data_IF_047128794471
#
_entry.id   IF_047128794471
#
_cell.length_a   1.000
_cell.length_b   1.000
_cell.length_c   1.000
_cell.angle_alpha   90.00
_cell.angle_beta   90.00
_cell.angle_gamma   90.00
#
_symmetry.space_group_name_H-M   'P 1'
#
loop_
_entity.id
_entity.type
_entity.pdbx_description
1 polymer ?
#
# COMPACT_ATOMS: atom_id res chain seq x y z
N UNK A 1 -52.22 68.72 -24.80
CA UNK A 1 -52.66 67.45 -24.31
C UNK A 1 -52.41 66.18 -24.13
N UNK A 2 -51.24 66.15 -23.17
CA UNK A 2 -51.31 64.63 -23.02
C UNK A 2 -50.51 63.75 -21.34
N UNK A 3 -51.62 63.06 -21.37
CA UNK A 3 -52.04 62.47 -19.95
C UNK A 3 -50.81 61.98 -19.58
N UNK A 4 -50.46 62.13 -18.48
CA UNK A 4 -49.25 61.58 -17.02
C UNK A 4 -50.01 60.25 -16.48
N UNK A 5 -49.81 58.88 -16.47
CA UNK A 5 -50.38 58.46 -15.70
C UNK A 5 -48.83 58.17 -14.98
N UNK A 6 -49.19 58.40 -13.60
CA UNK A 6 -48.46 57.56 -12.51
C UNK A 6 -48.69 56.08 -11.75
N UNK A 7 -47.56 55.63 -12.33
CA UNK A 7 -47.27 53.94 -11.72
C UNK A 7 -46.65 54.03 -10.62
N UNK A 8 -47.48 54.02 -9.38
CA UNK A 8 -46.61 53.51 -8.21
C UNK A 8 -46.22 51.97 -7.92
N UNK A 9 -44.52 52.35 -7.74
CA UNK A 9 -43.69 50.78 -7.82
C UNK A 9 -44.03 50.62 -6.20
N UNK A 10 -45.07 48.88 -5.87
CA UNK A 10 -44.90 48.27 -5.01
C UNK A 10 -43.72 47.98 -4.15
N UNK A 11 -43.03 48.12 -3.50
CA UNK A 11 -41.54 47.48 -2.18
C UNK A 11 -42.51 46.03 -1.87
N UNK A 12 -41.57 45.16 -2.22
CA UNK A 12 -42.36 43.93 -1.76
C UNK A 12 -41.21 43.65 -0.16
N UNK A 13 -42.12 43.52 0.82
CA UNK A 13 -41.55 42.94 2.16
C UNK A 13 -40.39 41.70 1.83
N UNK A 14 -38.88 42.29 2.60
CA UNK A 14 -38.05 41.14 2.73
C UNK A 14 -38.37 40.09 3.50
N UNK A 15 -37.76 39.01 3.06
CA UNK A 15 -38.50 37.70 3.46
C UNK A 15 -37.77 37.01 4.44
N UNK A 16 -38.81 36.55 5.19
CA UNK A 16 -38.00 35.67 6.99
C UNK A 16 -37.48 34.64 6.14
N UNK A 17 -37.31 34.32 5.20
CA UNK A 17 -36.23 32.44 4.91
C UNK A 17 -34.97 32.72 5.21
N UNK A 18 -34.01 33.70 5.36
CA UNK A 18 -33.15 34.17 5.63
C UNK A 18 -32.53 34.01 6.93
N UNK A 19 -33.63 34.00 7.70
CA UNK A 19 -33.49 34.31 9.61
C UNK A 19 -33.47 32.81 9.88
N UNK A 20 -33.82 31.61 8.90
CA UNK A 20 -34.79 30.74 9.30
C UNK A 20 -33.42 29.85 9.10
N UNK A 21 -32.61 30.35 8.18
CA UNK A 21 -31.47 28.95 7.29
C UNK A 21 -30.09 29.28 8.72
N UNK A 22 -30.19 30.42 9.16
CA UNK A 22 -28.85 30.94 10.66
C UNK A 22 -29.49 30.02 11.39
N UNK A 23 -30.82 29.84 11.96
CA UNK A 23 -30.89 29.41 13.25
C UNK A 23 -31.04 27.67 13.35
N UNK A 24 -31.29 27.01 11.92
CA UNK A 24 -31.42 25.80 11.41
C UNK A 24 -29.88 25.47 11.03
N UNK A 25 -29.08 26.05 11.00
CA UNK A 25 -27.14 25.09 10.46
C UNK A 25 -27.07 24.89 12.54
N UNK A 26 -27.53 26.06 13.19
CA UNK A 26 -26.90 25.99 14.67
C UNK A 26 -27.33 24.87 15.34
N UNK A 27 -28.59 24.44 15.25
CA UNK A 27 -29.26 22.95 15.73
C UNK A 27 -28.69 22.07 15.14
N UNK A 28 -28.33 22.16 13.85
CA UNK A 28 -27.98 20.76 13.22
C UNK A 28 -26.58 20.47 14.23
N UNK A 29 -25.44 21.34 13.80
CA UNK A 29 -23.80 21.60 14.19
C UNK A 29 -24.05 20.82 15.91
N UNK A 30 -24.78 21.07 16.96
CA UNK A 30 -25.18 21.05 18.08
C UNK A 30 -25.44 19.40 18.16
N UNK A 31 -26.66 18.99 16.99
CA UNK A 31 -27.04 17.28 17.16
C UNK A 31 -26.02 16.47 16.95
N UNK A 32 -24.85 17.03 15.76
CA UNK A 32 -23.78 16.11 15.42
C UNK A 32 -22.63 15.88 16.85
N UNK A 33 -22.61 17.02 17.07
CA UNK A 33 -21.90 17.74 18.11
C UNK A 33 -21.62 16.33 19.43
N UNK A 34 -22.76 16.38 19.93
CA UNK A 34 -23.37 15.49 21.14
C UNK A 34 -23.45 14.16 20.50
N UNK A 35 -23.74 13.70 19.44
CA UNK A 35 -23.54 12.09 19.06
C UNK A 35 -22.17 11.39 18.93
N UNK A 36 -21.27 12.48 18.45
CA UNK A 36 -19.71 12.32 18.31
C UNK A 36 -19.08 12.29 20.00
N UNK A 37 -19.72 12.77 21.12
CA UNK A 37 -19.32 12.95 22.22
C UNK A 37 -19.84 11.60 22.75
N UNK A 38 -20.50 11.10 22.58
CA UNK A 38 -21.58 9.34 23.18
C UNK A 38 -19.82 8.51 22.17
N UNK A 39 -19.65 8.61 20.62
CA UNK A 39 -18.79 7.57 20.21
C UNK A 39 -17.44 8.05 21.50
N UNK A 40 -17.17 8.59 21.43
CA UNK A 40 -15.46 8.91 22.44
C UNK A 40 -15.44 7.99 23.73
N UNK A 41 -16.86 8.44 24.50
CA UNK A 41 -16.90 7.95 25.87
C UNK A 41 -16.99 6.13 25.95
N UNK A 42 -17.15 5.35 24.41
CA UNK A 42 -17.44 3.78 23.88
C UNK A 42 -16.59 3.36 24.58
N UNK A 43 -15.35 4.18 23.21
CA UNK A 43 -13.93 4.03 23.52
C UNK A 43 -13.02 4.07 24.86
N UNK A 44 -13.44 5.31 25.81
CA UNK A 44 -12.40 5.02 26.72
C UNK A 44 -12.85 3.75 27.64
N UNK A 45 -13.82 3.14 27.93
CA UNK A 45 -14.39 2.64 28.51
C UNK A 45 -13.78 0.80 28.18
N UNK A 46 -13.54 1.04 26.87
CA UNK A 46 -12.67 -0.38 26.47
C UNK A 46 -11.45 -0.39 26.45
N UNK A 47 -10.70 0.51 26.44
CA UNK A 47 -9.00 0.49 26.80
C UNK A 47 -8.92 -0.07 28.33
N UNK A 48 -9.75 0.34 29.28
CA UNK A 48 -9.09 -0.21 30.65
C UNK A 48 -9.31 -1.79 31.13
N UNK A 49 -9.76 -2.82 30.63
CA UNK A 49 -9.96 -3.58 30.87
C UNK A 49 -9.37 -4.67 30.19
N UNK A 50 -7.97 -4.40 30.33
CA UNK A 50 -6.93 -5.95 29.86
C UNK A 50 -5.42 -5.10 29.67
N UNK A 51 -5.07 -5.44 31.22
CA UNK A 51 -3.53 -5.61 31.79
C UNK A 51 -2.63 -6.53 32.27
N UNK A 52 -2.56 -7.83 32.01
CA UNK A 52 -1.81 -8.91 32.57
C UNK A 52 -0.38 -7.54 33.57
N UNK A 53 -0.58 -8.52 34.48
CA UNK A 53 0.85 -8.20 35.55
C UNK A 53 2.09 -8.68 34.90
N UNK A 54 3.19 -8.13 35.09
CA UNK A 54 4.90 -8.05 35.08
C UNK A 54 4.75 -9.21 36.07
N UNK A 55 5.47 -10.43 35.99
CA UNK A 55 6.44 -10.79 36.93
C UNK A 55 7.69 -10.89 36.14
N UNK A 56 8.76 -9.66 36.45
CA UNK A 56 9.70 -9.55 36.22
C UNK A 56 10.85 -10.49 37.45
N UNK A 57 11.23 -11.46 37.63
CA UNK A 57 11.77 -12.10 38.94
C UNK A 57 13.54 -11.95 37.73
N UNK A 58 14.09 -11.22 38.54
CA UNK A 58 14.94 -11.35 38.41
C UNK A 58 16.66 -12.43 38.55
N UNK A 59 17.19 -13.05 37.47
CA UNK A 59 18.02 -13.69 38.20
C UNK A 59 19.20 -13.67 37.72
N UNK A 60 20.15 -12.77 38.48
CA UNK A 60 21.35 -12.29 38.18
C UNK A 60 22.61 -13.23 39.10
N UNK A 61 23.12 -14.19 38.72
CA UNK A 61 24.41 -14.86 38.80
C UNK A 61 24.76 -15.89 37.75
N UNK A 62 25.15 -15.40 36.47
CA UNK A 62 26.78 -15.93 37.07
C UNK A 62 28.04 -15.47 35.69
N UNK A 63 28.82 -14.97 36.24
CA UNK A 63 30.24 -14.47 35.79
C UNK A 63 31.25 -15.89 35.72
N UNK A 64 31.27 -16.58 34.35
CA UNK A 64 32.31 -17.34 34.41
C UNK A 64 33.32 -17.04 33.38
N UNK A 65 34.58 -16.57 33.36
CA UNK A 65 35.68 -16.50 32.58
C UNK A 65 36.20 -18.09 31.56
N UNK A 66 36.02 -17.96 30.84
CA UNK A 66 36.90 -18.83 30.26
C UNK A 66 37.75 -17.94 29.19
N UNK A 67 39.06 -17.70 29.75
CA UNK A 67 40.37 -18.73 29.06
C UNK A 67 40.60 -18.45 28.16
N UNK A 68 40.96 -17.90 27.47
CA UNK A 68 41.93 -17.76 26.39
C UNK A 68 43.17 -19.01 25.77
N UNK A 69 42.91 -19.60 24.81
CA UNK A 69 43.91 -20.90 24.35
C UNK A 69 44.31 -19.96 22.91
N UNK A 70 45.59 -19.67 22.21
CA UNK A 70 46.02 -19.49 21.63
C UNK A 70 45.98 -20.61 20.86
N UNK A 71 46.88 -20.64 19.56
CA UNK A 71 47.53 -21.54 18.97
C UNK A 71 46.66 -22.60 17.87
N UNK A 72 46.49 -22.93 16.78
CA UNK A 72 47.05 -22.83 15.52
C UNK A 72 46.15 -23.15 14.02
N UNK A 73 46.58 -22.31 13.34
CA UNK A 73 46.37 -22.57 11.94
C UNK A 73 47.36 -23.59 11.42
N UNK A 74 46.55 -24.23 10.49
CA UNK A 74 47.09 -25.06 9.08
C UNK A 74 46.80 -24.34 7.99
N UNK A 75 47.19 -23.88 7.36
CA UNK A 75 47.21 -23.38 5.75
C UNK A 75 46.90 -24.61 5.03
N UNK A 76 45.61 -24.33 4.64
CA UNK A 76 44.98 -25.36 3.62
C UNK A 76 44.52 -24.08 2.20
N UNK A 77 45.38 -23.45 1.61
CA UNK A 77 45.35 -23.32 0.57
C UNK A 77 44.84 -24.53 -0.53
N UNK A 78 43.06 -24.49 -1.22
CA UNK A 78 43.07 -25.12 -2.14
C UNK A 78 41.91 -23.95 -2.64
N UNK A 79 42.14 -24.29 -4.37
CA UNK A 79 41.94 -23.05 -5.00
C UNK A 79 41.17 -23.89 -5.57
N UNK A 80 39.52 -23.95 -5.16
CA UNK A 80 38.24 -24.24 -5.98
C UNK A 80 37.73 -22.93 -6.60
N UNK A 81 37.87 -23.37 -7.86
CA UNK A 81 37.14 -21.54 -8.47
C UNK A 81 35.47 -21.61 -8.63
N UNK A 82 34.88 -20.74 -7.94
CA UNK A 82 33.76 -20.45 -7.52
C UNK A 82 33.23 -19.67 -8.43
N UNK A 83 32.31 -20.30 -9.90
CA UNK A 83 31.99 -19.68 -11.19
C UNK A 83 30.72 -18.99 -10.95
N UNK A 84 30.72 -17.60 -10.21
CA UNK A 84 29.58 -16.79 -10.30
C UNK A 84 29.64 -16.91 -11.96
N UNK A 85 28.92 -17.30 -12.54
CA UNK A 85 28.36 -17.02 -14.16
C UNK A 85 28.33 -15.55 -14.42
N UNK A 86 29.09 -14.98 -15.27
CA UNK A 86 28.50 -13.58 -15.76
C UNK A 86 27.58 -14.01 -16.44
N UNK A 87 26.53 -13.19 -16.18
CA UNK A 87 25.37 -12.47 -16.88
C UNK A 87 25.59 -10.89 -17.39
N UNK A 88 26.82 -10.95 -17.66
CA UNK A 88 26.86 -9.26 -18.20
C UNK A 88 28.24 -9.33 -18.77
N UNK A 89 27.63 -9.50 -20.28
CA UNK A 89 28.35 -9.01 -22.31
C UNK A 89 27.90 -9.89 -23.30
N UNK A 90 26.82 -9.12 -24.05
CA UNK A 90 27.06 -8.79 -25.19
C UNK A 90 25.35 -8.47 -25.47
N UNK A 91 25.34 -7.44 -25.38
CA UNK A 91 24.43 -6.26 -26.09
C UNK A 91 25.01 -5.69 -26.81
N UNK A 92 25.78 -5.70 -28.45
CA UNK A 92 26.48 -5.21 -29.29
C UNK A 92 25.61 -4.32 -29.89
N UNK A 93 26.52 -3.00 -29.65
CA UNK A 93 25.58 -1.48 -30.09
C UNK A 93 25.13 -1.98 -31.64
N UNK A 94 23.97 -1.39 -31.60
CA UNK A 94 22.87 -1.32 -32.91
C UNK A 94 22.43 0.17 -32.46
N UNK A 95 22.55 0.47 -33.91
CA UNK A 95 22.38 2.34 -33.35
C UNK A 95 20.85 2.24 -33.04
N UNK A 96 20.56 3.00 -32.01
CA UNK A 96 18.97 3.33 -32.14
C UNK A 96 18.77 4.43 -33.15
N UNK A 97 17.81 3.80 -33.93
CA UNK A 97 16.90 4.57 -35.12
C UNK A 97 15.62 4.52 -34.24
N UNK A 98 15.17 5.67 -33.50
CA UNK A 98 13.87 6.55 -33.33
C UNK A 98 12.74 6.40 -33.69
N UNK A 99 12.22 4.84 -33.91
CA UNK A 99 10.91 5.04 -34.11
C UNK A 99 9.67 5.12 -32.89
N UNK A 100 9.24 5.99 -33.98
CA UNK A 100 8.28 6.49 -32.44
C UNK A 100 6.90 5.52 -32.87
N UNK A 101 7.05 4.32 -32.06
CA UNK A 101 5.73 3.26 -31.80
C UNK A 101 5.19 3.58 -30.50
N UNK A 102 3.99 4.48 -30.41
CA UNK A 102 3.14 4.85 -29.86
C UNK A 102 1.98 6.36 -30.50
N UNK A 103 1.36 6.39 -31.58
CA UNK A 103 0.55 7.18 -31.89
C UNK A 103 -0.95 7.15 -31.59
N UNK A 104 -1.51 6.41 -30.84
CA UNK A 104 -2.43 5.44 -30.97
C UNK A 104 -3.67 5.28 -29.89
N UNK A 105 -3.19 6.20 -28.93
CA UNK A 105 -4.26 5.81 -27.37
C UNK A 105 -4.08 7.30 -26.98
N UNK A 106 -4.55 8.51 -27.75
CA UNK A 106 -4.82 9.89 -27.15
C UNK A 106 -6.00 10.41 -27.94
N UNK A 107 -6.67 9.60 -29.22
CA UNK A 107 -7.60 10.00 -29.66
C UNK A 107 -9.06 9.82 -29.05
N UNK A 108 -9.30 9.15 -27.78
CA UNK A 108 -10.46 8.98 -26.99
C UNK A 108 -11.01 9.47 -26.29
N UNK A 109 -10.13 10.75 -25.39
CA UNK A 109 -11.14 11.68 -24.28
C UNK A 109 -11.07 12.51 -24.33
N UNK A 110 -11.05 13.12 -25.64
CA UNK A 110 -11.10 14.95 -25.68
C UNK A 110 -11.94 14.87 -26.59
N UNK A 111 -13.22 14.57 -26.25
CA UNK A 111 -14.20 15.11 -27.33
C UNK A 111 -15.81 15.66 -26.79
N UNK A 112 -16.36 16.38 -26.10
CA UNK A 112 -17.77 16.81 -25.36
C UNK A 112 -17.34 18.19 -24.17
N UNK A 113 -17.02 18.85 -24.21
CA UNK A 113 -17.58 20.10 -23.61
C UNK A 113 -16.40 21.41 -24.13
N UNK A 114 -17.18 21.90 -25.44
CA UNK A 114 -16.68 23.15 -25.73
C UNK A 114 -18.16 23.68 -26.66
N UNK A 115 -19.31 23.98 -25.94
CA UNK A 115 -20.38 25.12 -26.66
C UNK A 115 -21.15 26.18 -25.37
N UNK A 116 -20.47 27.13 -25.11
CA UNK A 116 -21.02 28.34 -24.39
C UNK A 116 -20.71 29.58 -24.14
N UNK A 117 -20.24 29.84 -25.32
CA UNK A 117 -20.35 31.45 -25.81
C UNK A 117 -20.86 32.37 -24.13
N UNK A 118 -19.95 33.42 -24.81
CA UNK A 118 -19.68 34.68 -24.70
C UNK A 118 -19.33 35.79 -23.58
N UNK A 119 -18.56 36.82 -24.00
CA UNK A 119 -18.34 37.86 -23.59
C UNK A 119 -19.53 39.32 -23.42
N UNK A 120 -19.71 39.80 -22.12
CA UNK A 120 -20.07 41.23 -22.38
C UNK A 120 -19.21 41.90 -21.24
N UNK A 121 -18.44 42.80 -22.09
CA UNK A 121 -17.68 44.11 -21.71
C UNK A 121 -19.28 45.05 -20.88
N UNK A 122 -19.09 45.55 -19.50
CA UNK A 122 -19.74 46.72 -19.14
C UNK A 122 -18.94 47.79 -18.37
N UNK A 123 -19.12 48.62 -19.20
CA UNK A 123 -18.23 49.97 -18.72
C UNK A 123 -18.64 50.84 -17.55
N UNK A 124 -17.60 50.93 -16.85
CA UNK A 124 -18.06 52.30 -16.17
C UNK A 124 -18.84 53.32 -15.96
N UNK A 125 -19.69 53.86 -15.56
CA UNK A 125 -20.56 54.70 -15.16
C UNK A 125 -20.80 55.56 -13.93
N UNK A 126 -20.23 56.30 -13.60
CA UNK A 126 -20.36 57.65 -12.85
C UNK A 126 -21.54 58.33 -12.53
N UNK A 127 -21.45 58.29 -11.14
CA UNK A 127 -23.35 58.25 -10.63
C UNK A 127 -22.97 59.63 -9.11
N UNK A 128 -23.14 60.42 -9.68
CA UNK A 128 -22.86 61.84 -8.63
C UNK A 128 -24.25 61.85 -7.61
N UNK A 129 -23.71 62.24 -6.20
CA UNK A 129 -24.94 62.83 -5.24
C UNK A 129 -26.02 62.45 -5.01
N UNK A 130 -26.26 61.62 -4.17
CA UNK A 130 -27.31 62.34 -3.38
C UNK A 130 -27.35 62.16 -2.10
N UNK A 131 -27.01 63.38 -1.74
CA UNK A 131 -27.25 63.88 -0.03
C UNK A 131 -28.64 63.85 0.99
N UNK A 132 -27.97 62.28 1.34
CA UNK A 132 -29.19 62.43 2.90
C UNK A 132 -28.52 62.58 3.91
N UNK A 133 -29.14 63.44 4.71
CA UNK A 133 -28.39 64.32 5.96
C UNK A 133 -29.37 63.36 7.05
N UNK A 134 -28.96 62.47 7.66
CA UNK A 134 -29.71 61.90 8.51
C UNK A 134 -28.68 62.52 9.79
N UNK A 135 -29.44 63.08 10.04
CA UNK A 135 -29.00 63.70 12.10
C UNK A 135 -29.13 62.56 12.57
N UNK A 136 -28.09 61.42 12.73
CA UNK A 136 -27.72 60.83 14.13
C UNK A 136 -27.17 61.77 15.07
N UNK A 137 -28.34 61.96 15.73
CA UNK A 137 -27.63 62.42 17.67
C UNK A 137 -26.63 61.32 18.18
N UNK A 138 -25.27 61.69 18.14
CA UNK A 138 -24.48 60.51 18.44
C UNK A 138 -24.31 60.70 20.00
N UNK A 139 -24.76 60.17 20.94
CA UNK A 139 -25.24 59.95 22.34
C UNK A 139 -23.32 59.64 22.04
N UNK A 140 -22.69 60.38 23.20
CA UNK A 140 -21.46 59.89 23.70
C UNK A 140 -21.82 59.44 24.94
N UNK A 141 -21.87 58.21 24.77
CA UNK A 141 -21.95 57.08 25.98
C UNK A 141 -20.81 56.28 25.86
N UNK A 142 -19.85 56.82 26.41
CA UNK A 142 -18.43 55.87 26.43
C UNK A 142 -18.10 54.62 26.34
N UNK A 143 -18.47 54.35 25.15
CA UNK A 143 -18.52 52.58 24.08
C UNK A 143 -16.88 52.10 24.22
N UNK A 144 -15.96 52.89 24.46
CA UNK A 144 -14.34 52.46 24.18
C UNK A 144 -14.08 51.05 25.25
N UNK A 145 -14.58 50.86 26.26
CA UNK A 145 -14.23 49.71 27.33
C UNK A 145 -15.04 48.51 26.20
N UNK A 146 -16.19 48.44 25.66
CA UNK A 146 -16.68 47.16 25.25
C UNK A 146 -15.36 46.79 23.77
N UNK A 147 -15.82 47.51 23.15
CA UNK A 147 -14.64 47.63 22.16
C UNK A 147 -13.63 46.72 22.03
N UNK A 148 -12.71 47.19 23.16
CA UNK A 148 -11.30 46.74 23.60
C UNK A 148 -11.44 45.69 23.90
N UNK A 149 -12.90 44.93 24.57
CA UNK A 149 -12.59 43.83 25.18
C UNK A 149 -13.19 42.58 24.16
N UNK A 150 -13.87 42.89 23.03
CA UNK A 150 -14.35 42.31 22.33
C UNK A 150 -13.30 41.82 21.38
N UNK A 151 -12.06 42.92 20.66
CA UNK A 151 -10.40 43.09 20.07
C UNK A 151 -10.31 41.81 21.18
N UNK A 152 -9.55 41.87 22.23
CA UNK A 152 -8.80 40.91 23.24
C UNK A 152 -9.54 39.79 23.10
N UNK A 153 -10.66 39.21 23.26
CA UNK A 153 -11.07 38.50 22.83
C UNK A 153 -10.79 37.29 21.50
N UNK A 154 -11.00 38.14 20.70
CA UNK A 154 -10.68 38.02 19.41
C UNK A 154 -9.47 37.20 19.53
N UNK A 155 -8.27 37.94 20.16
CA UNK A 155 -7.08 37.82 19.47
C UNK A 155 -6.62 36.74 20.77
N UNK A 156 -6.89 36.27 21.68
CA UNK A 156 -6.67 34.81 22.98
C UNK A 156 -7.42 33.77 21.71
N UNK A 157 -8.31 33.88 21.75
CA UNK A 157 -8.79 32.85 20.60
C UNK A 157 -8.41 32.59 19.09
N UNK A 158 -7.86 33.15 18.74
CA UNK A 158 -6.70 33.05 17.86
C UNK A 158 -5.53 32.17 18.24
N UNK A 159 -5.04 32.96 19.25
CA UNK A 159 -3.32 32.33 20.13
C UNK A 159 -3.88 30.81 20.42
N UNK A 160 -5.18 31.12 21.23
CA UNK A 160 -5.64 29.65 21.65
C UNK A 160 -5.75 29.04 20.26
N UNK A 161 -6.06 29.16 19.18
CA UNK A 161 -6.01 28.32 18.24
C UNK A 161 -4.85 27.97 17.57
N UNK A 162 -4.01 28.38 17.45
CA UNK A 162 -2.63 28.41 17.19
C UNK A 162 -1.63 27.92 18.42
N UNK A 163 -1.84 27.59 19.15
CA UNK A 163 -1.53 27.30 20.34
C UNK A 163 -1.82 25.88 20.15
N UNK A 164 -3.09 25.23 20.16
CA UNK A 164 -3.43 24.14 19.67
C UNK A 164 -3.27 23.36 18.75
N UNK A 165 -3.13 24.24 17.32
CA UNK A 165 -2.46 23.35 16.12
C UNK A 165 -1.54 23.16 16.12
N UNK A 166 -0.40 24.10 16.84
CA UNK A 166 0.87 23.85 16.77
C UNK A 166 1.42 22.46 17.85
N UNK A 167 0.17 22.63 18.98
CA UNK A 167 0.83 21.34 19.75
C UNK A 167 0.46 19.83 19.71
N UNK A 168 -0.11 19.75 18.51
CA UNK A 168 -0.78 18.18 18.37
C UNK A 168 0.32 17.44 17.23
N UNK A 169 1.41 18.17 16.56
CA UNK A 169 2.67 17.58 15.70
C UNK A 169 3.60 16.43 16.38
N UNK A 170 3.41 16.67 18.18
CA UNK A 170 4.12 15.37 18.38
C UNK A 170 3.45 14.18 17.82
N UNK A 171 4.13 13.77 16.69
CA UNK A 171 3.86 12.81 16.18
C UNK A 171 4.76 11.53 17.00
N UNK A 172 4.38 10.88 17.74
CA UNK A 172 5.27 9.93 18.85
C UNK A 172 5.69 9.58 17.54
N UNK A 173 6.62 9.01 17.79
CA UNK A 173 7.48 8.38 16.52
C UNK A 173 7.35 6.91 17.74
N UNK A 174 6.27 6.57 17.05
CA UNK A 174 6.12 4.96 17.93
C UNK A 174 7.07 4.50 17.27
N UNK A 175 7.95 3.71 18.17
CA UNK A 175 9.03 2.92 18.08
C UNK A 175 8.37 1.90 17.52
N UNK A 176 8.51 1.68 16.06
CA UNK A 176 7.89 0.94 14.97
C UNK A 176 9.05 -0.77 15.14
N UNK A 177 8.21 -1.17 16.12
CA UNK A 177 9.15 -2.80 16.37
C UNK A 177 9.28 -3.45 15.42
N UNK A 178 10.98 -3.45 15.25
CA UNK A 178 10.83 -4.37 14.08
C UNK A 178 10.71 -5.94 13.95
N UNK A 179 10.06 -6.62 12.81
CA UNK A 179 9.54 -7.67 12.62
C UNK A 179 10.48 -8.32 12.77
N UNK A 180 10.75 -9.32 13.58
CA UNK A 180 11.80 -10.58 13.42
C UNK A 180 11.40 -11.90 13.21
N UNK A 181 11.81 -13.19 12.54
CA UNK A 181 11.23 -14.29 11.84
C UNK A 181 12.05 -14.93 12.16
N UNK A 182 12.60 -15.35 13.67
CA UNK A 182 13.50 -16.00 14.20
C UNK A 182 12.64 -17.68 14.28
N UNK A 183 11.59 -17.26 13.96
CA UNK A 183 10.91 -18.43 14.07
C UNK A 183 10.89 -19.73 12.66
N UNK A 184 11.79 -19.03 11.59
CA UNK A 184 11.86 -19.61 10.92
C UNK A 184 13.11 -20.44 10.91
N UNK A 185 13.93 -20.52 11.90
CA UNK A 185 15.16 -21.60 12.74
C UNK A 185 13.77 -22.86 12.85
N UNK A 186 12.85 -23.10 13.11
CA UNK A 186 12.34 -24.15 13.42
C UNK A 186 11.83 -24.92 12.38
N UNK A 187 11.39 -24.39 11.38
CA UNK A 187 11.38 -25.09 10.00
C UNK A 187 12.63 -25.47 9.31
N UNK A 188 13.93 -25.12 10.07
CA UNK A 188 14.94 -25.62 9.59
C UNK A 188 15.27 -26.79 10.00
N UNK A 189 14.63 -26.83 11.57
CA UNK A 189 15.06 -28.09 12.29
C UNK A 189 14.28 -29.11 12.17
N UNK A 190 12.78 -28.91 11.26
CA UNK A 190 11.58 -29.71 10.89
C UNK A 190 12.01 -30.26 9.50
N UNK A 191 12.32 -29.67 8.47
CA UNK A 191 13.00 -30.28 7.39
C UNK A 191 14.75 -30.23 7.29
N UNK A 192 15.16 -30.85 7.74
CA UNK A 192 16.61 -30.94 8.16
C UNK A 192 17.05 -31.16 6.64
N UNK A 193 16.68 -32.18 5.67
CA UNK A 193 16.66 -32.43 4.21
C UNK A 193 17.11 -31.32 3.21
N UNK A 194 16.48 -30.54 3.87
CA UNK A 194 16.42 -28.69 2.68
C UNK A 194 17.47 -27.84 2.83
N UNK A 195 17.89 -27.75 1.95
CA UNK A 195 18.85 -26.27 1.91
C UNK A 195 18.52 -24.98 3.15
N UNK A 196 19.74 -25.36 3.72
CA UNK A 196 19.28 -23.77 5.18
C UNK A 196 19.44 -22.74 4.54
N UNK A 197 20.16 -22.39 3.21
CA UNK A 197 19.55 -21.26 2.62
C UNK A 197 17.85 -21.01 2.29
N UNK A 198 17.15 -22.07 1.78
CA UNK A 198 15.57 -21.79 1.45
C UNK A 198 15.63 -20.80 2.97
N UNK A 199 15.53 -21.24 4.57
CA UNK A 199 15.18 -20.83 5.30
C UNK A 199 15.42 -19.41 5.77
N UNK A 200 17.10 -18.96 5.72
CA UNK A 200 17.11 -17.81 5.83
C UNK A 200 17.39 -17.22 4.87
N UNK A 201 17.24 -17.14 3.50
CA UNK A 201 16.57 -16.55 2.21
C UNK A 201 15.18 -15.83 2.95
N UNK A 202 13.90 -17.11 3.37
CA UNK A 202 12.90 -16.68 3.81
C UNK A 202 12.63 -15.46 4.93
N UNK A 203 13.40 -16.24 5.63
CA UNK A 203 13.61 -14.42 6.76
C UNK A 203 14.06 -13.66 6.90
N UNK A 204 14.98 -13.25 5.71
CA UNK A 204 15.56 -12.16 5.25
C UNK A 204 14.61 -11.18 4.43
N UNK A 205 14.18 -12.10 3.34
CA UNK A 205 13.60 -11.19 2.46
C UNK A 205 12.20 -10.74 3.11
N UNK A 206 11.59 -11.50 4.00
CA UNK A 206 10.08 -11.65 4.81
C UNK A 206 10.27 -10.03 5.74
N UNK A 207 11.75 -9.81 6.31
CA UNK A 207 12.23 -9.14 7.58
C UNK A 207 12.41 -7.59 7.17
N UNK A 208 13.00 -8.05 5.53
CA UNK A 208 13.32 -6.90 4.60
C UNK A 208 11.71 -5.94 4.22
N UNK A 209 10.75 -6.66 3.75
CA UNK A 209 9.37 -6.42 3.23
C UNK A 209 8.53 -5.24 4.56
N UNK A 210 8.94 -5.66 5.47
CA UNK A 210 8.42 -4.82 6.52
C UNK A 210 9.18 -3.90 7.24
N UNK A 211 10.57 -4.19 7.16
CA UNK A 211 11.25 -3.35 8.44
C UNK A 211 11.82 -2.82 7.38
N UNK A 212 11.98 -2.77 6.23
CA UNK A 212 12.86 -1.69 5.12
C UNK A 212 11.84 -0.71 3.90
N UNK A 213 10.38 -1.58 4.54
CA UNK A 213 9.34 -1.23 3.67
C UNK A 213 10.06 -1.71 2.16
N UNK A 214 10.21 -2.82 1.93
CA UNK A 214 11.23 -2.69 0.49
C UNK A 214 10.03 -3.28 -0.47
N UNK A 215 10.79 -3.80 -1.60
CA UNK A 215 9.87 -4.34 -2.61
C UNK A 215 8.83 -5.74 -2.24
N UNK A 216 8.44 -6.38 -2.76
CA UNK A 216 7.63 -7.32 -2.73
C UNK A 216 8.50 -9.05 -2.26
N UNK A 217 8.23 -9.79 -1.62
CA UNK A 217 9.22 -10.99 -1.51
C UNK A 217 8.40 -12.19 -2.37
N UNK A 218 9.05 -12.55 -3.33
CA UNK A 218 8.61 -13.45 -4.18
C UNK A 218 9.20 -15.17 -4.30
N UNK A 219 8.58 -15.97 -3.83
CA UNK A 219 9.16 -17.17 -3.87
C UNK A 219 8.63 -18.39 -4.56
N UNK A 220 9.38 -18.92 -5.95
CA UNK A 220 9.07 -20.00 -6.20
C UNK A 220 9.73 -21.51 -5.79
N UNK A 221 8.82 -22.31 -5.09
CA UNK A 221 9.13 -23.64 -4.84
C UNK A 221 8.74 -24.81 -6.03
N UNK A 222 9.30 -26.04 -6.07
CA UNK A 222 9.10 -27.16 -6.65
C UNK A 222 9.71 -27.95 -6.54
N UNK A 223 9.17 -29.24 -6.96
CA UNK A 223 9.33 -30.57 -6.48
C UNK A 223 8.88 -31.27 -7.43
N UNK A 224 9.38 -32.66 -7.44
CA UNK A 224 8.64 -34.15 -7.92
C UNK A 224 7.78 -34.74 -6.78
N UNK A 225 7.70 -34.50 -5.63
CA UNK A 225 7.05 -34.99 -4.57
C UNK A 225 6.15 -33.79 -3.85
N UNK A 226 5.03 -34.03 -4.18
CA UNK A 226 3.64 -33.30 -4.21
C UNK A 226 3.48 -33.14 -2.56
N UNK A 227 3.98 -33.73 -1.87
CA UNK A 227 3.68 -34.23 -0.31
C UNK A 227 4.17 -33.13 0.54
N UNK A 228 5.69 -33.13 0.01
CA UNK A 228 6.65 -31.88 0.28
C UNK A 228 6.35 -30.61 0.76
N UNK A 229 5.91 -30.61 -1.01
CA UNK A 229 5.92 -29.06 -1.66
C UNK A 229 4.60 -28.33 -0.80
N UNK A 230 3.48 -29.32 -0.46
CA UNK A 230 2.08 -29.01 -0.11
C UNK A 230 2.61 -28.72 1.80
N UNK A 231 3.54 -29.33 2.52
CA UNK A 231 2.84 -29.34 3.54
C UNK A 231 4.42 -28.33 4.28
N UNK A 232 5.39 -28.38 3.54
CA UNK A 232 6.44 -27.30 3.77
C UNK A 232 5.72 -25.80 3.10
N UNK A 233 5.52 -25.63 2.16
CA UNK A 233 4.42 -24.62 1.63
C UNK A 233 3.51 -23.91 2.58
N UNK A 234 2.76 -24.68 3.16
CA UNK A 234 1.83 -24.58 4.35
C UNK A 234 2.18 -24.09 5.26
N UNK A 235 3.72 -24.92 5.71
CA UNK A 235 4.39 -24.27 7.02
C UNK A 235 5.09 -22.86 7.06
N UNK A 236 5.48 -22.80 5.77
CA UNK A 236 5.86 -21.34 5.60
C UNK A 236 4.95 -20.28 5.51
N UNK A 237 3.97 -20.54 5.01
CA UNK A 237 2.88 -19.50 5.07
C UNK A 237 2.27 -18.94 6.34
N UNK A 238 1.89 -20.47 7.60
CA UNK A 238 1.62 -20.62 8.73
C UNK A 238 2.41 -19.58 9.59
N UNK A 239 4.01 -19.88 9.31
CA UNK A 239 5.50 -18.88 10.05
C UNK A 239 5.44 -17.68 9.57
N UNK A 240 4.74 -17.55 8.28
CA UNK A 240 5.17 -16.07 7.71
C UNK A 240 4.07 -15.49 8.23
N UNK A 241 2.68 -15.45 8.24
CA UNK A 241 1.46 -15.30 8.50
C UNK A 241 1.83 -14.90 10.86
N UNK A 242 2.21 -15.59 11.57
CA UNK A 242 2.45 -15.22 12.43
C UNK A 242 3.97 -14.36 12.95
N UNK A 243 4.73 -14.38 11.78
CA UNK A 243 6.19 -13.41 11.81
C UNK A 243 5.44 -12.17 11.76
N UNK A 244 4.73 -12.13 10.82
CA UNK A 244 3.84 -10.31 10.63
C UNK A 244 2.67 -10.14 11.36
N UNK A 245 2.57 -11.29 12.34
CA UNK A 245 1.31 -10.91 12.97
C UNK A 245 -0.12 -10.24 12.19
N UNK A 246 -0.09 -11.10 11.22
CA UNK A 246 -1.37 -11.11 10.25
C UNK A 246 -2.17 -11.50 10.59
N UNK A 247 -3.37 -11.60 10.60
CA UNK A 247 -4.83 -12.03 11.28
C UNK A 247 -5.78 -12.84 10.34
N UNK A 248 -5.19 -12.11 8.99
CA UNK A 248 -5.88 -12.88 7.80
C UNK A 248 -5.26 -13.97 7.23
N UNK A 249 -6.18 -14.70 6.70
CA UNK A 249 -5.65 -16.14 6.08
C UNK A 249 -5.43 -15.58 4.50
N UNK A 250 -4.32 -16.17 4.03
CA UNK A 250 -3.53 -16.18 3.08
C UNK A 250 -4.43 -16.49 1.70
N UNK A 251 -4.75 -15.45 1.06
CA UNK A 251 -4.94 -15.21 -0.78
C UNK A 251 -4.25 -16.73 -1.47
N UNK A 252 -5.44 -18.08 -1.26
CA UNK A 252 -5.17 -19.26 -1.74
C UNK A 252 -5.78 -18.93 -3.24
N UNK A 253 -4.56 -19.32 -4.51
CA UNK A 253 -5.07 -18.96 -6.16
C UNK A 253 -4.69 -20.57 -6.45
N UNK A 254 -5.69 -21.14 -7.13
CA UNK A 254 -5.35 -22.38 -7.76
C UNK A 254 -6.03 -22.34 -9.33
N UNK A 255 -5.53 -22.89 -10.48
CA UNK A 255 -5.91 -23.60 -11.68
C UNK A 255 -7.57 -22.78 -11.81
N UNK A 256 -8.05 -23.60 -10.95
CA UNK A 256 -9.67 -23.29 -11.02
C UNK A 256 -9.93 -21.96 -10.56
N UNK A 257 -9.12 -21.05 -9.80
CA UNK A 257 -10.18 -19.68 -9.36
C UNK A 257 -9.44 -18.76 -10.59
N UNK A 258 -8.20 -19.00 -11.55
CA UNK A 258 -7.59 -18.29 -12.33
C UNK A 258 -8.25 -18.70 -13.99
N UNK A 259 -8.35 -20.12 -14.43
CA UNK A 259 -9.05 -19.79 -15.52
C UNK A 259 -10.09 -19.78 -15.60
N UNK A 260 -11.21 -18.98 -15.25
CA UNK A 260 -12.37 -18.49 -15.19
C UNK A 260 -12.80 -17.65 -16.61
N UNK A 261 -13.79 -17.89 -17.61
CA UNK A 261 -14.11 -17.06 -18.24
C UNK A 261 -13.52 -15.63 -18.47
N UNK A 262 -14.37 -15.23 -17.74
CA UNK A 262 -14.02 -13.89 -16.99
C UNK A 262 -12.86 -12.94 -17.24
N UNK A 263 -11.80 -14.09 -17.13
CA UNK A 263 -9.93 -13.87 -16.86
C UNK A 263 -9.78 -13.90 -17.88
N UNK A 264 -10.00 -15.02 -18.76
CA UNK A 264 -9.59 -15.98 -19.92
C UNK A 264 -9.44 -15.23 -21.05
N UNK A 265 -10.78 -14.11 -20.95
CA UNK A 265 -11.18 -12.89 -22.17
C UNK A 265 -10.52 -11.68 -21.30
N UNK A 266 -9.93 -11.18 -19.99
CA UNK A 266 -9.53 -10.16 -19.49
C UNK A 266 -8.94 -10.24 -18.72
N UNK A 267 -7.22 -11.03 -18.88
CA UNK A 267 -6.37 -10.74 -17.42
C UNK A 267 -6.40 -9.51 -16.45
N UNK A 268 -6.89 -8.75 -16.71
CA UNK A 268 -6.90 -7.36 -15.93
C UNK A 268 -7.70 -7.31 -14.49
N UNK A 269 -8.73 -7.79 -15.03
CA UNK A 269 -9.78 -8.75 -13.95
C UNK A 269 -9.33 -9.12 -12.98
N UNK A 270 -8.26 -9.90 -13.12
CA UNK A 270 -7.32 -10.50 -11.97
C UNK A 270 -6.88 -9.11 -11.01
N UNK A 271 -5.94 -8.60 -12.01
CA UNK A 271 -5.35 -7.47 -10.89
C UNK A 271 -6.09 -6.99 -10.31
N UNK A 272 -7.69 -6.42 -10.84
CA UNK A 272 -8.95 -5.40 -9.80
C UNK A 272 -9.07 -5.94 -8.78
N UNK A 273 -9.50 -7.63 -9.21
CA UNK A 273 -10.10 -8.15 -8.03
C UNK A 273 -9.27 -8.58 -6.74
N UNK A 274 -8.31 -8.90 -7.19
CA UNK A 274 -6.81 -9.12 -6.12
C UNK A 274 -6.07 -8.23 -5.74
N UNK A 275 -6.61 -6.76 -5.98
CA UNK A 275 -5.46 -5.66 -5.89
C UNK A 275 -6.17 -5.68 -3.75
N UNK A 276 -7.15 -5.02 -3.55
CA UNK A 276 -7.56 -5.05 -2.44
C UNK A 276 -7.68 -6.02 -1.42
N UNK A 277 -7.63 -7.31 -1.43
CA UNK A 277 -7.64 -7.90 -1.07
C UNK A 277 -6.36 -8.27 -0.56
N UNK A 278 -5.35 -8.31 -1.78
CA UNK A 278 -3.67 -8.37 -1.03
C UNK A 278 -3.50 -7.20 -0.34
N UNK A 279 -3.99 -6.16 -0.57
CA UNK A 279 -3.56 -5.28 0.14
C UNK A 279 -3.96 -5.42 1.97
N UNK A 280 -4.88 -6.30 2.03
CA UNK A 280 -5.55 -6.25 3.18
C UNK A 280 -4.58 -7.75 3.89
N UNK A 281 -4.40 -8.40 3.17
CA UNK A 281 -3.85 -10.15 3.44
C UNK A 281 -2.58 -10.23 3.06
N UNK A 282 -2.09 -9.75 2.12
CA UNK A 282 -0.44 -9.16 2.68
C UNK A 282 0.27 -10.34 1.80
N UNK A 283 -0.37 -11.77 2.10
CA UNK A 283 0.57 -13.27 1.53
C UNK A 283 -0.59 -13.53 0.68
N UNK A 284 0.05 -13.82 -0.56
CA UNK A 284 -0.58 -14.63 -1.89
C UNK A 284 0.32 -15.96 -2.07
N UNK A 285 -0.62 -17.22 -1.89
CA UNK A 285 -0.41 -18.48 -2.67
C UNK A 285 -0.76 -18.82 -3.93
N UNK A 286 0.33 -19.35 -4.78
CA UNK A 286 -0.58 -19.90 -5.83
C UNK A 286 -0.11 -20.94 -6.34
N UNK A 287 -0.93 -21.76 -6.17
CA UNK A 287 -0.50 -23.39 -6.56
C UNK A 287 -0.20 -23.66 -8.33
N UNK A 288 1.07 -24.68 -8.21
CA UNK A 288 1.12 -25.31 -9.54
C UNK A 288 0.57 -24.01 -10.86
N UNK A 289 1.53 -22.92 -10.66
CA UNK A 289 1.83 -21.76 -11.44
C UNK A 289 1.93 -22.35 -12.94
N UNK A 290 2.71 -23.96 -13.15
CA UNK A 290 2.88 -23.74 -14.81
C UNK A 290 1.94 -24.18 -15.01
N UNK A 291 0.40 -24.69 -14.66
CA UNK A 291 -0.59 -25.45 -15.28
C UNK A 291 -1.74 -24.01 -15.72
N UNK A 292 -1.23 -22.42 -15.59
CA UNK A 292 -2.33 -21.48 -15.58
C UNK A 292 -2.33 -21.43 -16.91
N UNK A 293 -3.29 -20.74 -17.74
CA UNK A 293 -3.67 -20.32 -19.32
C UNK A 293 -2.33 -19.21 -19.65
N UNK A 294 -1.53 -19.56 -20.93
CA UNK A 294 -0.60 -18.44 -21.02
C UNK A 294 -1.45 -17.15 -21.47
N UNK A 295 -2.42 -16.74 -21.29
CA UNK A 295 -3.79 -16.10 -21.57
C UNK A 295 -3.83 -14.95 -20.34
N UNK A 296 -3.67 -16.05 -18.80
CA UNK A 296 -3.85 -15.23 -17.60
C UNK A 296 -2.51 -14.51 -16.78
N UNK A 297 -1.31 -15.59 -17.30
CA UNK A 297 -0.49 -15.49 -16.73
C UNK A 297 0.38 -13.65 -16.60
N UNK A 298 0.36 -13.12 -18.16
CA UNK A 298 0.59 -11.55 -17.82
C UNK A 298 0.46 -11.08 -16.73
N UNK A 299 -1.21 -11.23 -16.09
CA UNK A 299 -1.44 -10.64 -14.61
C UNK A 299 -0.37 -10.36 -13.80
N UNK A 300 0.41 -11.79 -13.97
CA UNK A 300 1.36 -12.16 -12.80
C UNK A 300 2.86 -11.10 -12.63
N UNK A 301 2.60 -10.54 -13.62
CA UNK A 301 4.07 -9.11 -14.00
C UNK A 301 3.65 -8.09 -12.54
N UNK A 302 2.01 -7.80 -12.53
CA UNK A 302 1.59 -6.88 -11.72
C UNK A 302 2.06 -7.25 -10.41
N UNK A 303 1.72 -8.86 -9.89
CA UNK A 303 2.28 -8.99 -8.36
C UNK A 303 3.28 -9.18 -8.09
N UNK A 304 4.26 -9.71 -9.16
CA UNK A 304 5.75 -9.78 -8.92
C UNK A 304 6.30 -8.71 -9.36
N UNK A 305 6.12 -7.45 -9.75
CA UNK A 305 7.40 -6.86 -10.42
C UNK A 305 8.32 -6.10 -8.99
N UNK A 306 9.39 -5.93 -9.71
CA UNK A 306 10.47 -5.08 -8.62
C UNK A 306 9.95 -3.89 -8.07
N UNK A 307 9.88 -3.36 -9.12
CA UNK A 307 9.36 -1.68 -9.13
C UNK A 307 8.31 -1.00 -9.31
N UNK A 308 7.12 -1.45 -10.10
CA UNK A 308 5.43 -1.05 -9.75
C UNK A 308 5.24 -2.61 -9.00
N UNK A 309 5.34 -3.24 -8.22
CA UNK A 309 4.22 -3.87 -7.79
C UNK A 309 2.89 -3.58 -7.79
N UNK A 310 1.73 -4.81 -7.89
CA UNK A 310 0.80 -3.90 -7.19
C UNK A 310 0.39 -3.77 -5.84
N UNK A 311 0.99 -4.77 -5.20
CA UNK A 311 0.99 -4.29 -3.81
C UNK A 311 2.33 -4.51 -3.20
N UNK A 312 2.89 -3.39 -2.65
CA UNK A 312 4.48 -3.09 -2.36
C UNK A 312 4.66 -4.02 -0.74
N UNK A 313 3.90 -4.09 0.10
CA UNK A 313 3.97 -4.76 0.95
C UNK A 313 3.28 -6.35 1.04
N UNK A 314 3.52 -7.10 0.09
CA UNK A 314 3.18 -8.52 -0.15
C UNK A 314 4.33 -9.51 -0.27
N UNK A 315 3.38 -11.02 0.29
CA UNK A 315 4.43 -12.05 0.05
C UNK A 315 3.69 -12.69 -0.83
N UNK A 316 4.28 -13.50 -1.56
CA UNK A 316 4.08 -14.01 -3.11
C UNK A 316 4.84 -15.59 -2.85
N UNK A 317 4.01 -16.82 -2.84
CA UNK A 317 4.61 -18.23 -2.92
C UNK A 317 3.82 -18.38 -3.80
N UNK A 318 4.90 -19.04 -4.84
CA UNK A 318 4.74 -19.62 -6.14
C UNK A 318 4.84 -21.09 -5.99
N UNK A 319 4.33 -22.02 -6.14
CA UNK A 319 4.84 -23.70 -6.22
C UNK A 319 4.54 -23.97 -7.59
N UNK A 320 5.19 -25.14 -7.97
CA UNK A 320 5.73 -26.08 -9.80
C UNK A 320 5.68 -27.55 -9.15
N UNK A 321 5.01 -28.20 -9.92
CA UNK A 321 5.58 -29.47 -9.46
C UNK A 321 6.33 -30.01 -10.67
N UNK A 322 6.75 -30.55 -10.82
CA UNK A 322 7.84 -31.21 -11.79
C UNK A 322 7.80 -32.81 -11.80
N UNK A 323 8.02 -33.77 -12.91
CA UNK A 323 7.79 -35.13 -13.02
C UNK A 323 9.22 -35.74 -12.12
N UNK A 324 10.49 -34.87 -12.16
CA UNK A 324 11.77 -35.85 -12.13
C UNK A 324 12.59 -34.75 -11.57
N UNK A 325 13.00 -34.80 -11.03
CA UNK A 325 14.98 -34.35 -10.27
C UNK A 325 15.87 -33.57 -11.36
N UNK A 326 16.21 -32.60 -11.34
CA UNK A 326 16.69 -31.52 -12.11
C UNK A 326 18.11 -31.88 -11.77
N UNK A 327 19.32 -31.75 -12.66
CA UNK A 327 20.34 -32.00 -12.64
C UNK A 327 20.86 -30.64 -12.35
N UNK A 328 20.42 -29.64 -12.68
CA UNK A 328 20.69 -28.62 -13.12
C UNK A 328 18.50 -27.49 -13.15
N UNK A 329 18.77 -27.56 -11.46
CA UNK A 329 17.01 -27.11 -11.44
C UNK A 329 16.83 -25.66 -11.60
N UNK A 330 18.11 -24.43 -11.57
CA UNK A 330 17.26 -23.56 -12.38
C UNK A 330 17.52 -22.79 -13.67
N UNK A 331 18.35 -23.41 -14.55
CA UNK A 331 17.84 -24.44 -15.66
C UNK A 331 16.56 -24.94 -16.41
N UNK A 332 16.46 -26.02 -15.76
CA UNK A 332 15.26 -26.70 -15.58
C UNK A 332 14.04 -26.38 -15.31
N UNK A 333 13.83 -25.50 -14.51
CA UNK A 333 12.66 -24.43 -14.18
C UNK A 333 12.32 -23.01 -14.83
N UNK A 334 13.52 -22.81 -15.40
CA UNK A 334 13.29 -21.86 -16.64
C UNK A 334 12.91 -22.18 -18.30
N UNK A 335 13.29 -23.36 -18.17
CA UNK A 335 13.08 -23.97 -19.79
C UNK A 335 11.77 -24.70 -19.52
N UNK A 336 11.13 -24.95 -18.59
CA UNK A 336 9.85 -25.65 -18.72
C UNK A 336 8.73 -24.53 -18.50
N UNK A 337 9.17 -23.48 -18.12
CA UNK A 337 8.00 -22.01 -17.78
C UNK A 337 8.07 -21.93 -19.50
N UNK A 338 9.38 -21.95 -20.51
CA UNK A 338 9.51 -21.40 -21.33
C UNK A 338 8.76 -21.79 -22.70
N UNK A 339 8.38 -23.30 -22.20
CA UNK A 339 7.86 -24.07 -22.99
C UNK A 339 5.98 -24.35 -22.43
N UNK A 340 6.03 -24.21 -21.32
CA UNK A 340 4.57 -24.12 -20.45
C UNK A 340 3.51 -22.88 -21.39
N UNK A 341 4.44 -21.64 -21.53
CA UNK A 341 4.04 -20.28 -22.08
C UNK A 341 4.31 -20.24 -23.42
N UNK A 342 4.53 -20.76 -24.17
CA UNK A 342 5.26 -20.69 -25.74
C UNK A 342 4.22 -20.18 -26.55
N UNK A 343 3.13 -19.64 -25.58
CA UNK A 343 2.14 -18.79 -26.66
C UNK A 343 2.38 -16.96 -26.16
N UNK A 344 3.19 -17.10 -25.30
CA UNK A 344 3.52 -15.53 -24.74
C UNK A 344 4.80 -15.06 -25.61
N UNK A 345 4.53 -14.08 -25.69
CA UNK A 345 5.71 -13.32 -27.17
C UNK A 345 6.99 -13.36 -26.06
N UNK A 346 8.03 -13.27 -26.54
CA UNK A 346 9.18 -13.50 -25.67
C UNK A 346 9.63 -12.00 -24.75
N UNK A 347 9.20 -11.07 -25.65
CA UNK A 347 9.30 -9.80 -24.73
C UNK A 347 8.37 -9.73 -23.64
N UNK A 348 7.33 -10.35 -23.08
CA UNK A 348 6.59 -10.84 -21.90
C UNK A 348 7.11 -11.83 -21.02
N UNK A 349 7.25 -12.73 -22.17
CA UNK A 349 7.50 -14.32 -21.40
C UNK A 349 8.88 -13.82 -20.21
N UNK A 350 9.91 -13.61 -21.18
CA UNK A 350 11.21 -14.17 -20.39
C UNK A 350 11.56 -12.84 -19.25
N UNK A 351 10.91 -11.82 -19.20
CA UNK A 351 11.40 -10.42 -18.24
C UNK A 351 10.02 -11.31 -17.05
N UNK A 352 9.21 -11.80 -17.77
CA UNK A 352 7.57 -12.34 -15.96
C UNK A 352 8.82 -13.65 -15.35
N UNK A 353 9.26 -14.77 -16.41
CA UNK A 353 9.92 -15.66 -16.08
C UNK A 353 11.24 -15.23 -15.06
N UNK A 354 12.08 -14.37 -15.19
CA UNK A 354 12.71 -13.85 -14.52
C UNK A 354 12.26 -13.17 -13.28
N UNK A 355 11.45 -12.64 -13.05
CA UNK A 355 10.65 -11.82 -12.35
C UNK A 355 10.34 -13.58 -11.09
N UNK A 356 9.18 -14.09 -11.53
CA UNK A 356 8.76 -14.99 -10.76
C UNK A 356 10.06 -16.08 -10.00
N UNK A 357 10.98 -15.66 -10.81
CA UNK A 357 11.94 -16.74 -10.41
C UNK A 357 13.07 -15.85 -10.05
N UNK A 358 12.79 -14.93 -9.35
CA UNK A 358 14.07 -14.28 -8.70
C UNK A 358 14.61 -15.29 -7.41
N UNK A 359 13.57 -16.06 -6.25
CA UNK A 359 14.09 -16.68 -5.69
C UNK A 359 13.45 -17.97 -5.64
N UNK A 360 14.59 -18.90 -6.30
CA UNK A 360 13.45 -20.40 -6.77
C UNK A 360 14.60 -21.71 -6.05
N UNK A 361 13.51 -22.29 -5.64
CA UNK A 361 13.73 -23.36 -4.63
C UNK A 361 13.59 -24.81 -4.75
N UNK A 362 14.57 -25.77 -5.35
CA UNK A 362 13.98 -27.13 -5.41
C UNK A 362 14.16 -27.99 -4.02
N UNK A 363 13.10 -28.13 -3.90
CA UNK A 363 12.79 -28.93 -2.94
C UNK A 363 13.31 -30.33 -2.81
N UNK A 364 14.05 -31.19 -2.03
CA UNK A 364 14.35 -32.46 -1.59
C UNK A 364 13.17 -33.37 -0.93
N UNK A 365 12.76 -34.75 -1.64
CA UNK A 365 11.60 -35.23 -1.15
C UNK A 365 12.05 -35.53 0.15
N UNK A 366 11.12 -36.00 1.05
CA UNK A 366 11.33 -36.51 2.46
C UNK A 366 10.81 -38.14 2.05
N UNK A 367 12.03 -39.00 2.53
CA UNK A 367 12.07 -40.43 2.78
C UNK A 367 11.90 -41.02 4.01
#
# INVERSE_FOLDING_TARGET
MFNFRKNLVQIEPIQIEDLLFCCYCQILFSKRYNSFQQHIKIYTVQMSAESPQRNLRSNTKDIRRRKSIHENEPDMRDKSPFVQSQYQKEYSKSPVRKENLYPDLKHLINESVDDITNEDHIEEESLEHLDISVSIECQKTSYMPVVLSSVLFVVVAVLFWLTLSLGNDQKSFAHRELINCSQFNDLKAKYPQQNAKIFNSLRISIEGVFNRNSRPAVFTFFSTDQKILHDLMSDVVYMTQNCIRQSYEPINLTYSDLNKEKFLNDYTKIIGEYKNELEKRTILVINNLDEFSPKIVPSLHSFTDTYNPLVQKSIIYLSIRVPQKPNNPADYIFTHLQHKWNELSTNIKNPLIARVLDQTFFLEPSY
#
